data_IF_129634172904
#
_entry.id   IF_129634172904
#
_cell.length_a   1.000
_cell.length_b   1.000
_cell.length_c   1.000
_cell.angle_alpha   90.00
_cell.angle_beta   90.00
_cell.angle_gamma   90.00
#
_symmetry.space_group_name_H-M   'P 1'
#
loop_
_entity.id
_entity.type
_entity.pdbx_description
1 polymer ?
#
# COMPACT_ATOMS: atom_id res chain seq x y z
N UNK A 1 23.30 10.39 -6.90
CA UNK A 1 24.05 9.00 -7.62
C UNK A 1 22.99 8.11 -7.87
N UNK A 2 23.68 7.77 -9.78
CA UNK A 2 22.57 6.84 -9.92
C UNK A 2 23.25 5.47 -9.62
N UNK A 3 22.50 4.49 -9.11
CA UNK A 3 22.61 2.81 -9.03
C UNK A 3 22.69 2.34 -9.89
N UNK A 4 24.01 1.34 -10.61
CA UNK A 4 24.35 0.58 -11.21
C UNK A 4 24.10 -0.74 -10.55
N UNK A 5 23.08 -1.08 -11.46
CA UNK A 5 22.84 -2.75 -10.51
C UNK A 5 23.36 -3.84 -12.02
N UNK A 6 24.08 -4.68 -11.01
CA UNK A 6 24.92 -5.89 -12.36
C UNK A 6 24.14 -6.74 -12.42
N UNK A 7 24.06 -7.61 -13.14
CA UNK A 7 23.55 -8.94 -13.43
C UNK A 7 23.24 -9.74 -12.77
N UNK A 8 24.58 -10.54 -12.11
CA UNK A 8 24.70 -11.19 -11.12
C UNK A 8 23.72 -11.22 -9.94
N UNK A 9 23.30 -9.78 -9.32
CA UNK A 9 22.46 -9.35 -8.44
C UNK A 9 21.11 -9.44 -8.81
N UNK A 10 20.87 -9.32 -10.07
CA UNK A 10 19.49 -9.81 -10.21
C UNK A 10 19.15 -11.11 -10.70
N UNK A 11 20.34 -11.98 -11.05
CA UNK A 11 20.13 -13.01 -10.87
C UNK A 11 19.72 -14.28 -9.64
N UNK A 12 20.36 -13.26 -8.57
CA UNK A 12 20.17 -13.46 -7.31
C UNK A 12 19.05 -13.19 -6.61
N UNK A 13 18.32 -12.40 -7.21
CA UNK A 13 17.30 -11.54 -7.11
C UNK A 13 16.28 -11.93 -7.06
N UNK A 14 16.14 -13.05 -8.88
CA UNK A 14 15.17 -13.14 -9.07
C UNK A 14 15.11 -14.60 -8.68
N UNK A 15 16.36 -15.53 -8.25
CA UNK A 15 16.56 -17.36 -8.12
C UNK A 15 15.89 -16.81 -6.23
N UNK A 16 15.93 -16.05 -6.17
CA UNK A 16 15.57 -15.81 -4.10
C UNK A 16 14.17 -15.58 -4.37
N UNK A 17 13.45 -14.74 -5.30
CA UNK A 17 12.03 -14.98 -5.58
C UNK A 17 11.15 -16.31 -5.79
N UNK A 18 11.86 -17.27 -6.80
CA UNK A 18 11.32 -18.38 -7.28
C UNK A 18 11.88 -19.57 -5.77
N UNK A 19 12.68 -19.28 -5.27
CA UNK A 19 12.50 -19.84 -3.52
C UNK A 19 11.83 -19.34 -3.02
N UNK A 20 10.82 -18.59 -2.68
CA UNK A 20 9.40 -17.76 -2.20
C UNK A 20 8.24 -18.21 -2.44
N UNK A 21 8.33 -18.78 -3.99
CA UNK A 21 7.53 -18.97 -4.08
C UNK A 21 6.33 -20.35 -3.35
N UNK A 22 7.47 -21.63 -3.70
CA UNK A 22 7.25 -22.78 -2.51
C UNK A 22 6.60 -22.78 -1.33
N UNK A 23 7.26 -21.77 -0.47
CA UNK A 23 6.85 -20.68 0.85
C UNK A 23 5.09 -20.53 0.32
N UNK A 24 5.25 -19.46 -0.72
CA UNK A 24 4.12 -18.60 -0.11
C UNK A 24 2.90 -19.88 -0.80
N UNK A 25 3.14 -20.57 -1.68
CA UNK A 25 2.53 -21.70 -2.23
C UNK A 25 1.53 -22.46 -1.26
N UNK A 26 2.10 -22.56 -0.31
CA UNK A 26 1.85 -23.69 0.98
C UNK A 26 1.32 -22.46 1.91
N UNK A 27 1.67 -21.67 1.97
CA UNK A 27 0.71 -20.70 2.88
C UNK A 27 -0.78 -20.34 2.12
N UNK A 28 -0.85 -19.99 0.94
CA UNK A 28 -2.28 -19.95 0.58
C UNK A 28 -2.89 -21.40 0.71
N UNK A 29 -2.47 -22.22 0.46
CA UNK A 29 -2.78 -23.59 0.85
C UNK A 29 -3.86 -23.38 1.98
N UNK A 30 -2.76 -23.14 2.91
CA UNK A 30 -2.87 -23.21 4.30
C UNK A 30 -4.46 -22.37 4.45
N UNK A 31 -4.12 -21.30 3.95
CA UNK A 31 -5.15 -20.54 4.32
C UNK A 31 -6.83 -20.80 3.25
N UNK A 32 -6.67 -21.76 2.63
CA UNK A 32 -7.55 -22.16 1.61
C UNK A 32 -8.06 -20.86 0.89
N UNK A 33 -7.01 -20.31 0.46
CA UNK A 33 -7.20 -19.19 -1.01
C UNK A 33 -6.62 -20.16 -2.11
N UNK A 34 -8.24 -21.03 -2.14
CA UNK A 34 -7.72 -22.29 -3.63
C UNK A 34 -8.96 -21.30 -4.52
N UNK A 35 -8.79 -20.95 -5.80
CA UNK A 35 -9.39 -20.54 -7.06
C UNK A 35 -10.58 -21.70 -7.22
N UNK A 36 -11.78 -20.67 -7.08
CA UNK A 36 -13.24 -21.57 -7.23
C UNK A 36 -13.02 -23.01 -7.53
N UNK A 37 -12.17 -23.54 -8.66
CA UNK A 37 -12.69 -24.84 -9.26
C UNK A 37 -11.01 -25.97 -9.06
N UNK A 38 -10.08 -25.24 -7.85
CA UNK A 38 -9.65 -26.05 -7.11
C UNK A 38 -8.24 -25.85 -8.39
N UNK A 39 -7.76 -24.76 -9.40
CA UNK A 39 -6.91 -24.72 -9.55
C UNK A 39 -5.54 -23.72 -9.01
N UNK A 40 -4.34 -24.52 -8.91
CA UNK A 40 -3.24 -23.70 -8.37
C UNK A 40 -3.24 -22.09 -8.87
N UNK A 41 -2.70 -21.39 -7.74
CA UNK A 41 -2.47 -20.02 -8.48
C UNK A 41 -1.02 -19.69 -9.27
N UNK A 42 -1.49 -19.37 -10.08
CA UNK A 42 0.19 -19.01 -10.62
C UNK A 42 1.23 -18.12 -10.63
N UNK A 43 2.19 -17.91 -9.85
CA UNK A 43 3.28 -16.83 -9.74
C UNK A 43 4.30 -16.20 -10.61
N UNK A 44 4.26 -15.12 -11.04
CA UNK A 44 5.12 -14.68 -11.48
C UNK A 44 5.83 -13.58 -10.78
N UNK A 45 7.27 -13.61 -11.13
CA UNK A 45 8.40 -13.52 -10.36
C UNK A 45 9.08 -11.93 -11.44
N UNK A 46 9.03 -10.74 -10.52
CA UNK A 46 9.18 -9.75 -11.06
C UNK A 46 10.05 -9.13 -10.44
N UNK A 47 11.29 -8.51 -11.03
CA UNK A 47 12.56 -7.83 -9.79
C UNK A 47 11.71 -6.38 -10.57
N UNK A 48 11.91 -5.72 -9.55
CA UNK A 48 11.39 -3.98 -9.67
C UNK A 48 12.72 -3.50 -9.11
N UNK A 49 12.95 -2.62 -10.00
CA UNK A 49 14.31 -1.47 -10.13
C UNK A 49 13.75 -0.28 -9.82
N UNK A 50 14.79 0.64 -8.84
CA UNK A 50 14.50 1.65 -8.67
C UNK A 50 14.40 2.91 -10.16
N UNK A 51 13.60 3.35 -10.18
CA UNK A 51 13.31 4.04 -12.24
C UNK A 51 14.38 4.89 -12.36
N UNK A 52 15.29 5.40 -11.60
CA UNK A 52 16.21 5.80 -12.09
C UNK A 52 17.64 5.49 -12.08
N UNK A 53 17.31 3.88 -11.86
CA UNK A 53 18.93 3.05 -12.14
C UNK A 53 18.90 2.50 -13.62
N UNK A 54 20.23 2.42 -13.87
CA UNK A 54 20.82 1.99 -15.10
C UNK A 54 20.94 0.41 -15.12
N UNK A 55 20.03 -0.76 -16.47
CA UNK A 55 20.51 -1.69 -16.20
C UNK A 55 21.14 -2.45 -17.30
N UNK A 56 22.39 -2.41 -17.20
CA UNK A 56 22.76 -3.28 -17.98
C UNK A 56 22.58 -4.90 -17.89
N UNK A 57 21.67 -5.15 -19.14
CA UNK A 57 21.42 -6.61 -19.46
C UNK A 57 22.99 -7.60 -20.11
N UNK A 58 22.97 -8.58 -19.76
CA UNK A 58 23.52 -9.73 -20.03
C UNK A 58 22.65 -10.35 -21.21
N UNK A 59 23.87 -11.25 -22.19
CA UNK A 59 22.70 -11.72 -22.93
C UNK A 59 21.72 -12.45 -22.72
N UNK A 60 20.86 -12.53 -23.53
CA UNK A 60 19.63 -12.77 -23.32
C UNK A 60 19.25 -14.54 -23.71
N UNK A 61 20.17 -15.27 -24.20
CA UNK A 61 20.65 -16.67 -24.01
C UNK A 61 21.31 -17.14 -22.73
N UNK A 62 22.00 -16.48 -21.72
CA UNK A 62 22.57 -16.73 -20.80
C UNK A 62 21.97 -16.14 -19.52
N UNK A 63 20.84 -15.15 -19.73
CA UNK A 63 19.80 -14.77 -18.70
C UNK A 63 18.35 -14.25 -19.58
N UNK A 64 17.10 -14.22 -18.98
CA UNK A 64 16.39 -13.99 -19.27
C UNK A 64 15.67 -12.66 -18.36
N UNK A 65 16.50 -11.26 -19.25
CA UNK A 65 16.04 -10.28 -18.41
C UNK A 65 14.22 -9.38 -18.58
N UNK A 66 13.47 -10.13 -19.08
CA UNK A 66 12.03 -9.38 -19.33
C UNK A 66 11.06 -9.63 -18.23
N UNK A 67 11.41 -9.86 -16.80
CA UNK A 67 11.20 -10.04 -15.65
C UNK A 67 11.67 -8.50 -14.72
N UNK A 68 12.66 -7.97 -15.09
CA UNK A 68 13.65 -7.56 -14.58
C UNK A 68 12.79 -5.65 -15.16
N UNK A 69 12.40 -4.85 -14.32
CA UNK A 69 11.34 -3.70 -14.74
C UNK A 69 11.21 -2.70 -13.83
N UNK A 70 11.50 -1.38 -14.44
CA UNK A 70 11.11 -0.36 -13.87
C UNK A 70 10.14 -0.04 -13.08
N UNK A 71 10.20 0.35 -11.48
CA UNK A 71 9.09 0.03 -10.86
C UNK A 71 7.63 1.10 -11.55
N UNK A 72 8.15 2.08 -11.90
CA UNK A 72 7.39 3.17 -13.32
C UNK A 72 6.55 2.53 -14.06
N UNK A 73 7.40 1.48 -14.17
CA UNK A 73 6.81 0.42 -15.71
C UNK A 73 5.83 -0.67 -15.13
N UNK A 74 5.83 -0.74 -14.07
CA UNK A 74 5.02 -1.99 -13.30
C UNK A 74 3.52 -2.09 -14.36
N UNK A 75 3.07 -1.13 -13.97
CA UNK A 75 1.56 -0.63 -14.82
C UNK A 75 1.87 -1.54 -16.66
N UNK A 76 2.43 -0.60 -17.09
CA UNK A 76 2.82 -0.81 -18.74
C UNK A 76 2.80 -2.70 -18.93
N UNK A 77 4.01 -2.77 -18.37
CA UNK A 77 4.24 -4.75 -18.09
C UNK A 77 3.29 -5.62 -17.66
N UNK A 78 2.62 -5.25 -16.80
CA UNK A 78 1.42 -5.67 -16.37
C UNK A 78 0.32 -5.99 -17.28
N UNK A 79 -0.12 -4.59 -18.25
CA UNK A 79 -0.67 -4.91 -19.24
C UNK A 79 -0.09 -5.54 -20.47
N UNK A 80 1.08 -5.38 -20.92
CA UNK A 80 1.68 -6.05 -21.94
C UNK A 80 1.51 -7.43 -21.59
N UNK A 81 1.85 -8.20 -20.25
CA UNK A 81 2.25 -9.15 -19.63
C UNK A 81 0.33 -10.10 -19.94
N UNK A 82 -0.56 -9.69 -19.73
CA UNK A 82 -1.94 -9.68 -19.62
C UNK A 82 -2.45 -9.90 -21.22
N UNK A 83 -2.30 -8.98 -22.54
CA UNK A 83 -2.52 -9.18 -23.77
C UNK A 83 -1.40 -10.52 -24.03
N UNK A 84 -0.23 -10.56 -23.69
CA UNK A 84 0.70 -11.54 -24.33
C UNK A 84 0.31 -13.32 -23.86
N UNK A 85 -0.57 -12.98 -22.80
CA UNK A 85 -0.83 -14.19 -21.82
C UNK A 85 -2.49 -14.54 -21.82
N UNK A 86 -3.23 -13.50 -22.33
CA UNK A 86 -4.78 -13.82 -22.62
C UNK A 86 -4.71 -14.85 -24.07
N UNK A 87 -4.20 -15.72 -24.07
CA UNK A 87 -4.48 -17.19 -25.18
C UNK A 87 -6.04 -17.23 -24.61
N UNK A 88 -6.86 -18.05 -25.77
CA UNK A 88 -8.41 -18.35 -25.16
C UNK A 88 -8.37 -19.47 -24.24
N UNK A 89 -7.37 -20.39 -23.74
CA UNK A 89 -7.43 -21.08 -22.67
C UNK A 89 -7.17 -20.40 -21.26
N UNK A 90 -6.18 -19.44 -20.90
CA UNK A 90 -6.57 -18.58 -19.66
C UNK A 90 -7.17 -17.30 -19.55
N UNK A 91 -8.53 -17.38 -20.93
CA UNK A 91 -9.32 -16.30 -20.71
C UNK A 91 -11.00 -17.21 -20.28
N UNK A 92 -10.85 -18.34 -20.62
CA UNK A 92 -11.78 -19.74 -19.57
C UNK A 92 -11.40 -19.21 -18.61
N UNK A 93 -10.18 -20.37 -18.04
CA UNK A 93 -9.53 -20.22 -16.53
C UNK A 93 -9.55 -18.70 -15.85
N UNK A 94 -9.77 -17.56 -16.55
CA UNK A 94 -10.05 -16.66 -15.90
C UNK A 94 -11.44 -15.90 -15.57
N UNK A 95 -12.39 -16.67 -16.63
CA UNK A 95 -14.05 -16.66 -16.26
C UNK A 95 -14.45 -17.66 -15.55
N UNK A 96 -13.57 -18.47 -15.00
CA UNK A 96 -14.19 -19.76 -13.93
C UNK A 96 -13.46 -19.38 -12.66
N UNK A 97 -12.38 -18.04 -12.66
CA UNK A 97 -11.61 -17.57 -11.47
C UNK A 97 -12.36 -16.51 -11.28
N UNK A 98 -13.33 -15.75 -11.84
CA UNK A 98 -14.06 -14.47 -11.59
C UNK A 98 -14.45 -14.70 -10.13
N UNK A 99 -13.38 -13.87 -9.26
CA UNK A 99 -13.81 -13.51 -7.58
C UNK A 99 -14.77 -12.31 -7.43
N UNK A 100 -15.58 -12.58 -6.46
CA UNK A 100 -16.49 -11.17 -6.26
C UNK A 100 -15.55 -10.60 -5.48
N UNK A 101 -15.77 -9.19 -5.28
CA UNK A 101 -14.89 -8.26 -4.82
C UNK A 101 -14.60 -8.62 -2.88
N UNK A 102 -16.03 -9.14 -3.12
CA UNK A 102 -15.95 -10.08 -1.11
C UNK A 102 -15.37 -10.84 -0.94
N UNK A 103 -15.16 -12.02 -1.65
CA UNK A 103 -14.09 -12.90 -2.39
C UNK A 103 -12.94 -12.41 -2.04
N UNK A 104 -12.58 -11.24 -3.38
CA UNK A 104 -11.16 -10.99 -2.47
C UNK A 104 -10.82 -10.15 -1.17
N UNK A 105 -11.55 -9.57 -0.61
CA UNK A 105 -11.77 -8.62 0.72
C UNK A 105 -11.42 -10.19 1.54
N UNK A 106 -12.26 -11.37 1.50
CA UNK A 106 -12.02 -12.01 2.11
C UNK A 106 -10.70 -12.91 2.30
N UNK A 107 -9.92 -12.94 1.12
CA UNK A 107 -8.90 -13.31 1.29
C UNK A 107 -7.96 -12.44 1.69
N UNK A 108 -7.56 -11.31 1.67
CA UNK A 108 -7.00 -9.99 1.98
C UNK A 108 -6.76 -9.79 3.34
N UNK A 109 -8.24 -10.34 4.16
CA UNK A 109 -8.21 -10.40 5.36
C UNK A 109 -7.16 -11.74 6.26
N UNK A 110 -7.51 -12.75 4.97
CA UNK A 110 -6.89 -14.32 5.61
C UNK A 110 -5.25 -13.69 5.69
N UNK A 111 -4.69 -13.13 4.82
CA UNK A 111 -3.55 -12.69 4.46
C UNK A 111 -3.13 -11.61 5.53
N UNK A 112 -3.69 -10.86 5.95
CA UNK A 112 -3.25 -9.93 7.10
C UNK A 112 -3.22 -10.48 8.28
N UNK A 113 -3.90 -11.48 8.61
CA UNK A 113 -4.16 -12.08 9.78
C UNK A 113 -2.73 -12.69 9.98
N UNK A 114 -1.81 -13.18 8.90
CA UNK A 114 -0.88 -13.91 8.79
C UNK A 114 0.55 -13.07 8.97
N UNK A 115 0.45 -11.64 8.56
CA UNK A 115 1.42 -10.62 8.54
C UNK A 115 1.70 -10.46 10.05
N UNK A 116 2.84 -10.64 10.35
CA UNK A 116 3.19 -9.71 11.23
C UNK A 116 3.95 -8.72 10.98
N UNK A 117 3.66 -7.82 10.94
CA UNK A 117 3.97 -6.59 10.72
C UNK A 117 5.56 -6.26 11.77
N UNK A 118 6.54 -6.14 11.16
CA UNK A 118 8.17 -5.48 12.09
C UNK A 118 7.97 -4.34 12.45
N UNK A 119 7.42 -3.86 13.83
CA UNK A 119 7.30 -2.84 14.46
C UNK A 119 8.24 -2.11 13.76
N UNK A 120 8.93 -0.77 13.12
CA UNK A 120 10.57 -0.55 13.11
C UNK A 120 11.07 0.02 14.12
N UNK A 121 10.24 -0.02 15.32
CA UNK A 121 10.49 0.65 16.37
C UNK A 121 11.15 -0.24 17.75
N UNK A 122 10.59 -1.64 16.81
CA UNK A 122 10.89 -3.17 18.05
C UNK A 122 12.39 -2.71 17.48
N UNK A 123 13.22 -2.65 18.48
CA UNK A 123 14.52 -3.46 18.54
C UNK A 123 14.76 -5.03 18.18
N UNK A 124 15.90 -5.44 17.76
CA UNK A 124 15.85 -7.11 17.69
C UNK A 124 16.34 -7.57 19.37
N UNK A 125 15.93 -8.80 19.78
CA UNK A 125 16.09 -8.81 20.98
C UNK A 125 17.54 -9.28 21.44
N UNK A 126 18.49 -8.82 20.75
CA UNK A 126 19.62 -8.76 20.76
C UNK A 126 20.37 -7.36 21.02
N UNK A 127 19.74 -6.02 20.67
CA UNK A 127 20.11 -4.90 20.25
C UNK A 127 18.79 -4.10 21.74
N UNK A 128 17.83 -5.13 22.13
CA UNK A 128 17.73 -4.59 23.70
C UNK A 128 17.99 -4.24 24.66
N UNK A 129 18.34 -2.99 25.46
CA UNK A 129 19.43 -2.87 26.49
C UNK A 129 19.30 -3.87 27.61
N UNK A 130 20.29 -4.49 27.98
CA UNK A 130 19.85 -5.52 29.11
C UNK A 130 19.33 -4.76 29.90
N UNK A 131 17.74 -5.01 30.74
CA UNK A 131 17.87 -3.70 31.52
C UNK A 131 18.62 -3.36 32.94
N UNK A 132 19.54 -2.86 32.75
CA UNK A 132 20.22 -2.75 34.12
C UNK A 132 19.33 -2.92 35.47
N UNK A 133 19.44 -3.54 36.10
CA UNK A 133 18.95 -3.60 37.64
C UNK A 133 19.19 -2.31 38.26
N UNK A 134 18.68 -1.58 38.27
CA UNK A 134 18.36 -0.33 39.11
C UNK A 134 16.99 -0.24 39.87
N UNK A 135 16.72 -1.65 40.48
CA UNK A 135 16.01 -1.34 41.68
C UNK A 135 16.48 -1.02 42.42
N UNK A 136 16.25 0.67 43.27
CA UNK A 136 16.81 1.10 44.51
C UNK A 136 15.45 -0.07 45.74
N UNK A 137 16.64 -0.86 46.36
CA UNK A 137 16.25 -1.63 47.65
C UNK A 137 15.30 0.06 48.60
N UNK A 138 14.36 -0.65 48.65
CA UNK A 138 13.27 0.19 49.43
C UNK A 138 13.91 -0.39 51.05
N UNK A 139 14.82 0.66 51.95
CA UNK A 139 14.80 0.85 53.57
C UNK A 139 13.58 0.53 53.90
N UNK A 140 14.00 -0.88 54.99
CA UNK A 140 12.29 -0.81 55.76
C UNK A 140 12.11 0.63 57.02
N UNK A 141 10.84 1.06 56.79
CA UNK A 141 10.28 1.82 58.34
C UNK A 141 9.40 1.17 58.75
N UNK A 142 9.07 1.26 60.27
CA UNK A 142 8.33 0.61 60.73
C UNK A 142 6.94 0.08 61.06
N UNK A 143 6.09 -0.68 60.94
CA UNK A 143 4.91 -1.23 60.87
C UNK A 143 4.11 0.09 61.65
N UNK A 144 3.10 0.34 61.04
CA UNK A 144 1.67 0.40 61.94
C UNK A 144 0.76 -0.62 61.66
N UNK A 145 -0.23 -0.70 62.35
CA UNK A 145 -1.07 -2.10 62.91
C UNK A 145 -2.18 -2.05 62.05
N UNK A 146 -3.06 -3.24 61.83
CA UNK A 146 -4.18 -2.63 60.70
C UNK A 146 -5.36 -2.53 61.47
N UNK A 147 -6.54 -1.50 61.23
CA UNK A 147 -8.02 -1.77 61.54
C UNK A 147 -8.85 -2.62 60.50
N UNK A 148 -9.85 -3.85 60.90
CA UNK A 148 -10.25 -4.65 60.30
C UNK A 148 -11.23 -4.34 59.83
N UNK A 149 -11.60 -4.67 58.34
CA UNK A 149 -12.95 -5.26 57.89
C UNK A 149 -14.75 -4.23 58.35
N UNK A 150 -14.67 -4.07 57.22
CA UNK A 150 -16.35 -5.03 56.90
C UNK A 150 -16.73 -5.17 55.42
N UNK A 151 -17.07 -6.10 55.56
CA UNK A 151 -17.97 -6.57 53.95
C UNK A 151 -19.64 -6.61 54.27
N UNK A 152 -20.20 -6.53 53.02
CA UNK A 152 -21.63 -6.98 52.81
C UNK A 152 -22.21 -6.80 51.55
N UNK A 153 -22.48 -7.48 50.92
CA UNK A 153 -22.80 -7.53 49.30
C UNK A 153 -24.60 -7.22 49.71
N UNK A 154 -25.77 -7.46 48.93
CA UNK A 154 -25.87 -7.48 47.59
C UNK A 154 -26.91 -6.62 46.49
N UNK A 155 -26.88 -7.34 45.46
CA UNK A 155 -27.81 -6.14 44.19
C UNK A 155 -29.00 -5.67 44.23
N UNK A 156 -29.55 -5.31 43.72
CA UNK A 156 -30.45 -5.97 42.36
C UNK A 156 -30.83 -5.05 40.62
N UNK A 157 -30.68 -6.10 40.14
CA UNK A 157 -31.27 -5.86 38.92
C UNK A 157 -32.14 -4.71 38.24
N UNK A 158 -31.79 -3.80 36.90
CA UNK A 158 -32.66 -3.22 35.88
C UNK A 158 -32.71 -2.75 34.79
N UNK A 159 -33.40 -3.66 33.66
CA UNK A 159 -33.45 -3.49 32.14
C UNK A 159 -33.16 -2.18 31.61
N UNK A 160 -32.99 -1.87 30.43
CA UNK A 160 -32.33 -2.41 28.98
C UNK A 160 -31.50 -1.28 27.83
N UNK A 161 -31.66 -1.50 27.23
CA UNK A 161 -30.41 -0.80 26.49
C UNK A 161 -31.18 0.01 25.27
N UNK A 162 -30.54 1.50 25.35
CA UNK A 162 -31.00 2.23 23.70
C UNK A 162 -29.70 2.41 22.98
N UNK A 163 -29.84 2.78 21.69
CA UNK A 163 -28.47 2.90 21.21
C UNK A 163 -27.59 3.99 21.27
N UNK A 164 -25.95 4.04 20.86
CA UNK A 164 -25.31 5.04 20.83
C UNK A 164 -25.12 5.06 19.14
N UNK A 165 -25.01 6.27 18.43
CA UNK A 165 -24.77 6.71 17.96
C UNK A 165 -23.69 7.85 17.80
N UNK A 166 -22.58 8.10 17.25
CA UNK A 166 -21.62 9.22 17.82
C UNK A 166 -21.38 10.34 16.27
N UNK A 167 -21.63 11.39 16.96
CA UNK A 167 -21.09 12.41 16.58
C UNK A 167 -19.23 12.41 17.21
N UNK A 168 -18.11 12.97 16.93
CA UNK A 168 -18.10 14.43 15.58
C UNK A 168 -16.88 13.81 15.01
N UNK A 169 -16.33 15.07 14.04
CA UNK A 169 -15.25 15.20 13.55
C UNK A 169 -14.84 16.66 12.40
N UNK A 170 -14.95 17.96 13.45
CA UNK A 170 -14.60 18.77 12.60
C UNK A 170 -13.17 18.86 12.37
N UNK A 171 -12.59 18.23 10.77
CA UNK A 171 -10.93 18.61 10.53
C UNK A 171 -10.35 19.72 10.07
N UNK A 172 -10.35 20.52 10.64
CA UNK A 172 -9.14 22.01 10.08
C UNK A 172 -8.32 21.03 8.59
N UNK A 173 -8.22 21.86 7.59
CA UNK A 173 -7.30 21.47 6.83
C UNK A 173 -5.90 22.53 7.30
N UNK A 174 -4.78 22.00 6.72
CA UNK A 174 -3.58 22.41 7.16
C UNK A 174 -3.35 23.41 5.95
N UNK A 175 -3.28 24.65 5.84
CA UNK A 175 -2.56 25.26 4.97
C UNK A 175 -1.10 25.32 4.80
N UNK A 176 -0.56 24.94 3.68
CA UNK A 176 0.38 24.83 2.94
C UNK A 176 0.42 26.08 1.77
N UNK A 177 1.44 26.65 2.00
CA UNK A 177 1.44 27.59 0.76
C UNK A 177 2.22 27.76 -0.10
N UNK A 178 2.03 28.25 -1.52
CA UNK A 178 3.10 28.49 -2.79
C UNK A 178 4.28 27.59 -2.73
N UNK A 179 4.58 27.20 -3.78
CA UNK A 179 5.59 27.26 -4.54
C UNK A 179 5.26 27.64 -6.06
N UNK A 180 6.12 28.36 -6.95
CA UNK A 180 5.65 28.97 -8.05
C UNK A 180 6.99 27.69 -9.07
N UNK A 181 6.31 26.56 -8.72
CA UNK A 181 6.73 25.80 -9.94
C UNK A 181 6.05 25.37 -11.06
N UNK A 182 6.48 25.65 -12.40
CA UNK A 182 6.32 25.54 -13.73
C UNK A 182 5.35 24.69 -13.87
N UNK A 183 4.14 24.41 -14.53
CA UNK A 183 3.35 23.37 -14.37
C UNK A 183 3.64 21.99 -14.80
N UNK A 184 3.83 21.52 -14.55
CA UNK A 184 3.77 19.61 -14.06
C UNK A 184 3.31 18.94 -15.54
N UNK A 185 4.50 18.87 -16.18
CA UNK A 185 3.47 18.44 -17.61
C UNK A 185 2.56 16.77 -17.49
N UNK A 186 3.28 16.30 -16.33
CA UNK A 186 1.80 15.15 -16.45
C UNK A 186 1.07 15.27 -15.63
N UNK A 187 0.59 16.70 -15.12
CA UNK A 187 -0.85 17.18 -14.99
C UNK A 187 -2.24 17.34 -15.68
N UNK A 188 -1.28 17.28 -17.54
CA UNK A 188 -2.10 17.64 -18.52
C UNK A 188 -3.40 16.27 -18.72
N UNK A 189 -4.52 16.72 -18.56
CA UNK A 189 -5.40 16.07 -18.71
C UNK A 189 -5.82 14.98 -17.42
N UNK A 190 -5.25 15.37 -16.31
CA UNK A 190 -5.85 14.31 -15.04
C UNK A 190 -6.74 15.39 -14.29
N UNK A 191 -7.75 16.13 -14.50
CA UNK A 191 -8.74 16.67 -13.91
C UNK A 191 -8.41 17.38 -12.68
N UNK A 192 -7.56 17.65 -12.78
CA UNK A 192 -6.93 18.09 -11.27
C UNK A 192 -6.34 19.66 -11.54
N UNK A 193 -7.25 20.69 -11.19
CA UNK A 193 -6.25 22.31 -11.30
C UNK A 193 -4.85 22.40 -10.83
N UNK A 194 -4.20 23.41 -11.55
CA UNK A 194 -2.89 23.33 -11.23
C UNK A 194 -2.54 24.82 -10.62
N UNK A 195 -3.58 25.23 -10.21
CA UNK A 195 -3.15 26.57 -8.84
C UNK A 195 -3.62 25.82 -7.67
N UNK A 196 -4.47 25.30 -7.84
CA UNK A 196 -4.96 24.60 -6.19
C UNK A 196 -4.72 23.08 -5.81
N UNK A 197 -4.83 22.66 -6.94
CA UNK A 197 -4.32 21.23 -6.83
C UNK A 197 -6.06 20.65 -6.79
N UNK A 198 -6.92 20.95 -6.57
CA UNK A 198 -8.31 20.31 -6.80
C UNK A 198 -8.55 19.74 -7.76
N UNK A 199 -9.11 18.66 -6.97
CA UNK A 199 -10.54 17.68 -8.46
C UNK A 199 -11.47 18.74 -9.09
N UNK A 200 -11.06 18.72 -10.42
CA UNK A 200 -12.46 19.55 -10.82
C UNK A 200 -13.07 18.39 -12.10
N UNK A 201 -14.26 18.90 -12.57
CA UNK A 201 -15.00 18.33 -13.09
C UNK A 201 -14.42 18.88 -14.59
N UNK A 202 -15.51 16.85 -15.35
CA UNK A 202 -15.12 16.99 -16.87
C UNK A 202 -15.57 18.06 -17.84
N UNK A 203 -16.08 18.91 -17.31
CA UNK A 203 -16.86 20.39 -17.71
C UNK A 203 -16.03 21.07 -18.04
N UNK A 204 -15.29 21.00 -16.78
CA UNK A 204 -14.38 22.49 -16.23
C UNK A 204 -12.60 21.92 -17.30
N UNK A 205 -12.75 20.53 -16.70
CA UNK A 205 -11.82 20.06 -18.13
C UNK A 205 -11.53 20.44 -18.95
N UNK A 206 -12.76 20.08 -19.66
CA UNK A 206 -12.64 20.55 -21.80
C UNK A 206 -13.07 21.48 -22.12
N UNK A 207 -13.17 22.46 -21.14
CA UNK A 207 -13.40 23.82 -21.39
C UNK A 207 -11.83 24.58 -21.95
N UNK A 208 -11.18 23.96 -20.52
CA UNK A 208 -9.92 24.19 -20.83
C UNK A 208 -9.35 23.89 -21.90
N UNK A 209 -9.20 22.60 -22.41
CA UNK A 209 -8.96 21.88 -23.44
C UNK A 209 -9.53 22.56 -24.48
N UNK A 210 -10.68 23.12 -24.76
CA UNK A 210 -10.98 23.62 -25.80
C UNK A 210 -10.58 25.11 -26.08
N UNK A 211 -9.91 25.88 -24.91
CA UNK A 211 -9.03 26.62 -24.89
C UNK A 211 -7.52 27.11 -24.69
N UNK A 212 -6.61 26.56 -25.21
CA UNK A 212 -5.36 26.17 -25.48
C UNK A 212 -4.63 26.92 -25.28
N UNK A 213 -4.97 27.79 -26.63
CA UNK A 213 -4.42 29.09 -26.26
C UNK A 213 -4.29 29.67 -25.31
N UNK A 214 -5.17 30.23 -23.92
CA UNK A 214 -5.86 30.93 -22.76
C UNK A 214 -4.60 29.97 -21.98
N UNK A 215 -4.99 28.51 -21.50
CA UNK A 215 -5.06 27.77 -20.87
C UNK A 215 -3.68 27.10 -20.95
N UNK A 216 -2.71 26.43 -21.92
CA UNK A 216 -1.34 26.06 -22.56
C UNK A 216 -1.96 24.83 -22.30
N UNK A 217 -2.82 24.27 -22.37
CA UNK A 217 -3.25 22.63 -22.55
C UNK A 217 -3.56 22.50 -20.60
N UNK A 218 -3.12 23.01 -19.89
CA UNK A 218 -3.31 22.88 -18.21
C UNK A 218 -5.09 22.91 -17.90
N UNK A 219 -5.06 22.50 -17.15
CA UNK A 219 -6.71 22.61 -16.72
C UNK A 219 -6.70 23.43 -14.98
N UNK A 220 -8.27 24.27 -15.04
CA UNK A 220 -8.03 25.54 -13.84
C UNK A 220 -9.21 24.87 -13.40
N UNK A 221 -9.75 25.32 -11.94
CA UNK A 221 -10.97 25.10 -11.69
C UNK A 221 -11.80 26.54 -11.95
N UNK A 222 -13.18 26.58 -11.79
CA UNK A 222 -13.83 27.88 -12.30
C UNK A 222 -13.60 29.10 -11.52
N UNK A 223 -12.84 29.22 -10.15
CA UNK A 223 -12.09 30.19 -9.71
C UNK A 223 -10.99 30.33 -10.47
N UNK A 224 -9.71 29.73 -10.91
CA UNK A 224 -8.31 30.06 -11.04
C UNK A 224 -9.14 30.20 -12.76
N UNK A 225 -9.76 30.07 -13.35
CA UNK A 225 -10.51 29.75 -14.90
C UNK A 225 -9.84 31.60 -14.96
N UNK A 226 -10.92 32.45 -14.85
CA UNK A 226 -10.89 33.83 -14.28
C UNK A 226 -9.71 34.46 -13.49
N UNK A 227 -8.23 34.17 -13.44
CA UNK A 227 -7.29 34.55 -13.35
C UNK A 227 -6.16 34.20 -14.10
N UNK A 228 -6.49 32.97 -14.60
CA UNK A 228 -5.07 32.20 -15.13
C UNK A 228 -4.85 32.54 -17.25
N UNK A 229 -5.27 34.14 -17.11
CA UNK A 229 -4.92 34.77 -18.41
C UNK A 229 -4.23 35.58 -18.40
N UNK A 230 -2.82 35.02 -18.56
CA UNK A 230 -1.51 35.53 -18.70
C UNK A 230 -0.68 35.28 -19.52
#
# INVERSE_FOLDING_TARGET
MASTIASPLLKAANDKSRRHERIFSRLLAQLAINSRAGFKPTFHHAVLLHPKALIHRPDAKAFDTRNVIKADQIGTWRNAYVDKNMTGMTLLNALVNLNSMDSVRAMAEKLMRQHRPTNPLDLPEWMKPKASALTPTPKPTPAATPAAARAAAPQPAGARPAPVAPAPAPHAAPAVALVAAAPDESLKRKLVCVTCGQKISFGEGKFCWNQEGRFGGFQYCREHQAVGAG
#
